data_IF_880664120866
#
_entry.id   IF_880664120866
#
_cell.length_a   1.000
_cell.length_b   1.000
_cell.length_c   1.000
_cell.angle_alpha   90.00
_cell.angle_beta   90.00
_cell.angle_gamma   90.00
#
_symmetry.space_group_name_H-M   'P 1'
#
loop_
_entity.id
_entity.type
_entity.pdbx_description
1 polymer ?
#
# COMPACT_ATOMS: atom_id res chain seq x y z
N UNK A 1 -16.10 2.04 -2.02
CA UNK A 1 -15.81 3.48 -0.94
C UNK A 1 -14.44 3.87 -0.75
N UNK A 2 -14.03 3.33 -0.09
CA UNK A 2 -12.74 4.02 0.47
C UNK A 2 -11.21 4.06 -0.63
N UNK A 3 -10.99 2.72 -1.43
CA UNK A 3 -10.73 2.59 -2.79
C UNK A 3 -10.81 3.82 -3.63
N UNK A 4 -12.36 3.95 -3.76
CA UNK A 4 -12.69 4.96 -4.83
C UNK A 4 -12.66 6.20 -4.53
N UNK A 5 -12.29 6.57 -3.01
CA UNK A 5 -11.95 8.32 -2.69
C UNK A 5 -10.37 8.32 -3.35
N UNK A 6 -9.16 7.12 -2.37
CA UNK A 6 -8.16 7.12 -2.98
C UNK A 6 -7.87 7.46 -4.58
N UNK A 7 -8.64 6.11 -5.43
CA UNK A 7 -8.55 6.25 -6.80
C UNK A 7 -9.16 7.88 -7.47
N UNK A 8 -9.70 8.76 -6.70
CA UNK A 8 -10.74 9.60 -7.46
C UNK A 8 -9.73 10.64 -7.24
N UNK A 9 -8.83 11.13 -6.31
CA UNK A 9 -7.01 11.75 -6.44
C UNK A 9 -6.35 11.35 -6.99
N UNK A 10 -6.03 10.33 -8.05
CA UNK A 10 -5.21 10.05 -8.90
C UNK A 10 -5.82 10.20 -10.03
N UNK A 11 -7.19 10.49 -10.65
CA UNK A 11 -8.13 10.73 -11.63
C UNK A 11 -7.80 12.14 -12.26
N UNK A 12 -6.86 13.26 -11.89
CA UNK A 12 -6.79 14.55 -12.61
C UNK A 12 -5.28 14.22 -13.48
N UNK A 13 -4.96 13.22 -14.14
CA UNK A 13 -4.24 13.42 -15.39
C UNK A 13 -5.01 12.78 -16.43
N UNK A 14 -4.73 13.53 -17.34
CA UNK A 14 -5.68 12.89 -19.03
C UNK A 14 -5.10 11.88 -19.24
N UNK A 15 -5.74 10.66 -19.36
CA UNK A 15 -5.38 9.89 -20.14
C UNK A 15 -5.82 9.65 -21.60
N UNK A 16 -5.84 9.93 -22.73
CA UNK A 16 -6.04 9.53 -24.07
C UNK A 16 -5.69 8.01 -24.25
N UNK A 17 -7.28 7.85 -24.85
CA UNK A 17 -7.43 6.11 -24.70
C UNK A 17 -7.27 5.98 -26.81
N UNK A 18 -6.33 5.05 -27.03
CA UNK A 18 -6.02 4.12 -28.45
C UNK A 18 -7.35 3.47 -29.18
N UNK A 19 -7.90 3.34 -29.57
CA UNK A 19 -9.07 2.17 -29.62
C UNK A 19 -8.30 1.27 -30.99
N UNK A 20 -8.15 -0.09 -30.75
CA UNK A 20 -7.89 -1.28 -31.82
C UNK A 20 -9.21 -1.40 -32.58
N UNK A 21 -9.18 -1.59 -33.83
CA UNK A 21 -9.64 -2.32 -34.71
C UNK A 21 -10.84 -3.88 -34.31
N UNK A 22 -11.67 -3.90 -35.06
CA UNK A 22 -12.51 -5.00 -35.07
C UNK A 22 -11.38 -6.17 -36.44
N UNK A 23 -11.43 -7.35 -35.59
CA UNK A 23 -11.66 -8.58 -36.04
C UNK A 23 -11.92 -9.71 -35.80
N UNK A 24 -12.97 -10.98 -36.56
CA UNK A 24 -13.92 -11.52 -36.18
C UNK A 24 -13.10 -12.90 -36.38
N UNK A 25 -14.05 -14.07 -35.80
CA UNK A 25 -13.32 -15.13 -35.77
C UNK A 25 -12.72 -16.33 -36.45
N UNK A 26 -12.25 -17.41 -35.26
CA UNK A 26 -12.76 -18.90 -35.89
C UNK A 26 -12.55 -19.36 -34.88
N UNK A 27 -12.73 -20.59 -34.90
CA UNK A 27 -13.25 -21.36 -33.21
C UNK A 27 -11.98 -22.05 -32.97
N UNK A 28 -12.12 -23.10 -31.61
CA UNK A 28 -11.52 -24.12 -31.17
C UNK A 28 -11.90 -24.42 -29.83
N UNK A 29 -13.03 -25.75 -29.55
CA UNK A 29 -13.18 -26.39 -28.89
C UNK A 29 -12.92 -26.64 -27.40
N UNK A 30 -14.41 -26.91 -26.71
CA UNK A 30 -14.63 -26.68 -25.15
C UNK A 30 -13.61 -27.77 -24.44
N UNK A 31 -12.46 -26.99 -23.32
CA UNK A 31 -12.57 -27.70 -22.39
C UNK A 31 -13.65 -27.28 -21.23
N UNK A 32 -14.60 -27.96 -20.72
CA UNK A 32 -15.24 -27.55 -19.83
C UNK A 32 -14.97 -26.33 -18.97
N UNK A 33 -15.28 -25.19 -19.04
CA UNK A 33 -14.51 -24.12 -18.47
C UNK A 33 -15.95 -24.14 -17.06
N UNK A 34 -15.52 -24.61 -15.67
CA UNK A 34 -16.00 -24.18 -14.69
C UNK A 34 -16.50 -22.57 -14.76
N UNK A 35 -17.50 -22.25 -15.16
CA UNK A 35 -17.97 -21.22 -14.83
C UNK A 35 -18.27 -20.41 -13.42
N UNK A 36 -17.10 -19.87 -12.90
CA UNK A 36 -17.05 -19.43 -11.46
C UNK A 36 -18.82 -18.20 -11.64
N UNK A 37 -19.81 -18.78 -10.64
CA UNK A 37 -20.64 -17.80 -10.44
C UNK A 37 -19.87 -17.23 -9.19
N UNK A 38 -20.40 -15.82 -9.87
CA UNK A 38 -19.11 -14.28 -8.93
C UNK A 38 -20.02 -13.99 -7.92
N UNK A 39 -21.56 -14.22 -8.28
CA UNK A 39 -22.58 -13.55 -7.46
C UNK A 39 -22.36 -15.01 -6.18
N UNK A 40 -22.75 -16.04 -6.14
CA UNK A 40 -22.44 -17.38 -5.47
C UNK A 40 -21.26 -17.37 -4.89
N UNK A 41 -19.80 -16.74 -5.29
CA UNK A 41 -18.58 -16.69 -4.96
C UNK A 41 -18.49 -15.45 -3.65
N UNK A 42 -19.21 -14.09 -4.21
CA UNK A 42 -19.64 -12.85 -3.46
C UNK A 42 -20.07 -13.15 -2.00
N UNK A 43 -21.34 -14.06 -2.52
CA UNK A 43 -22.34 -14.25 -0.96
C UNK A 43 -21.10 -15.45 -0.12
N UNK A 44 -20.92 -15.93 -0.52
CA UNK A 44 -19.56 -17.05 0.19
C UNK A 44 -18.71 -15.90 1.12
N UNK A 45 -18.12 -15.38 0.23
CA UNK A 45 -17.02 -14.50 0.48
C UNK A 45 -17.65 -13.55 1.55
N UNK A 46 -18.46 -13.24 1.53
CA UNK A 46 -19.71 -11.98 2.59
C UNK A 46 -18.99 -11.18 1.78
N UNK A 47 -18.73 -10.58 0.71
CA UNK A 47 -18.49 -9.23 0.52
C UNK A 47 -19.04 -8.75 -1.19
N UNK A 48 -19.14 -7.48 -1.64
CA UNK A 48 -20.03 -7.38 -2.78
C UNK A 48 -19.86 -7.75 -3.84
N UNK A 49 -20.32 -8.20 -4.53
CA UNK A 49 -20.49 -8.80 -5.99
C UNK A 49 -19.28 -7.64 -6.69
N UNK A 50 -19.59 -6.78 -6.49
CA UNK A 50 -19.00 -5.49 -7.49
C UNK A 50 -17.32 -5.41 -7.37
N UNK A 51 -17.04 -5.88 -6.53
CA UNK A 51 -15.51 -6.47 -5.94
C UNK A 51 -15.24 -7.72 -6.50
N UNK A 52 -16.11 -8.53 -6.28
CA UNK A 52 -15.89 -10.15 -7.47
C UNK A 52 -15.47 -9.69 -8.84
N UNK A 53 -16.33 -9.33 -8.90
CA UNK A 53 -16.41 -8.95 -10.48
C UNK A 53 -15.31 -8.20 -11.54
N UNK A 54 -15.11 -6.96 -10.46
CA UNK A 54 -13.91 -6.35 -10.81
C UNK A 54 -12.52 -7.05 -10.74
N UNK A 55 -12.27 -7.82 -9.83
CA UNK A 55 -10.99 -8.87 -9.24
C UNK A 55 -11.21 -10.01 -10.67
N UNK A 56 -11.82 -10.33 -11.11
CA UNK A 56 -12.35 -11.47 -11.99
C UNK A 56 -11.80 -10.77 -13.74
N UNK A 57 -12.43 -9.82 -13.43
CA UNK A 57 -11.91 -8.90 -15.04
C UNK A 57 -10.49 -8.57 -15.05
N UNK A 58 -10.24 -7.73 -14.25
CA UNK A 58 -8.91 -7.45 -13.64
C UNK A 58 -7.99 -8.60 -14.36
N UNK A 59 -7.69 -9.63 -13.43
CA UNK A 59 -7.17 -10.98 -13.59
C UNK A 59 -7.43 -11.28 -14.88
N UNK A 60 -8.77 -11.30 -15.76
CA UNK A 60 -8.96 -12.07 -16.80
C UNK A 60 -8.44 -13.61 -16.94
N UNK A 61 -7.67 -13.67 -17.72
CA UNK A 61 -7.20 -15.26 -18.52
C UNK A 61 -5.35 -15.56 -17.48
N UNK A 62 -5.22 -13.84 -17.31
CA UNK A 62 -3.42 -14.06 -16.51
C UNK A 62 -3.50 -15.24 -15.48
N UNK A 63 -2.05 -15.46 -15.97
CA UNK A 63 -1.26 -16.58 -14.98
C UNK A 63 -1.47 -15.65 -13.56
N UNK A 64 -1.71 -16.76 -12.52
CA UNK A 64 -1.23 -17.08 -10.99
C UNK A 64 0.03 -16.52 -11.03
N UNK A 65 0.76 -16.97 -9.98
CA UNK A 65 2.28 -17.21 -9.57
C UNK A 65 1.94 -18.39 -8.07
N UNK A 66 2.47 -19.48 -8.32
CA UNK A 66 2.70 -20.11 -6.93
C UNK A 66 3.18 -19.46 -5.57
N UNK A 67 2.92 -19.79 -4.57
CA UNK A 67 3.37 -19.17 -3.39
C UNK A 67 4.85 -20.15 -3.01
N UNK A 68 5.76 -19.64 -2.06
CA UNK A 68 7.36 -20.46 -1.81
C UNK A 68 6.76 -21.24 -1.11
N UNK A 69 7.55 -22.67 -1.33
CA UNK A 69 7.59 -23.48 -0.02
C UNK A 69 7.25 -23.35 1.21
N UNK A 70 6.56 -24.16 1.70
CA UNK A 70 6.13 -23.80 2.76
C UNK A 70 7.22 -24.15 3.73
N UNK A 71 7.84 -24.74 3.67
CA UNK A 71 9.52 -25.26 4.33
C UNK A 71 10.46 -23.47 4.32
N UNK A 72 10.68 -22.77 3.35
CA UNK A 72 11.02 -21.59 3.38
C UNK A 72 10.48 -20.29 3.62
N UNK A 73 9.28 -20.31 3.90
CA UNK A 73 8.43 -18.96 4.18
C UNK A 73 8.74 -18.76 5.93
N UNK A 74 9.04 -19.53 6.75
CA UNK A 74 9.57 -18.87 7.86
C UNK A 74 11.14 -17.93 7.69
N UNK A 75 11.84 -18.34 6.62
CA UNK A 75 13.04 -17.19 6.18
C UNK A 75 12.64 -16.47 5.48
N UNK A 76 11.94 -16.23 4.71
CA UNK A 76 11.42 -15.38 3.59
C UNK A 76 10.84 -14.32 4.77
N UNK A 77 9.40 -14.46 5.74
CA UNK A 77 8.82 -13.83 6.61
C UNK A 77 9.74 -12.80 7.71
N UNK A 78 10.84 -13.86 7.92
CA UNK A 78 11.98 -12.76 8.62
C UNK A 78 12.59 -11.60 7.90
N UNK A 79 12.92 -11.90 6.61
CA UNK A 79 13.71 -11.19 5.64
C UNK A 79 12.53 -9.89 5.49
N UNK A 80 11.32 -10.50 5.20
CA UNK A 80 10.09 -8.98 5.05
C UNK A 80 9.81 -8.80 6.66
N UNK A 81 10.61 -8.70 7.95
CA UNK A 81 10.34 -7.89 8.98
C UNK A 81 9.43 -8.22 9.66
N UNK A 82 8.36 -9.61 9.42
CA UNK A 82 7.56 -10.17 9.71
C UNK A 82 7.36 -10.63 11.43
N UNK A 83 6.68 -9.77 12.36
CA UNK A 83 7.15 -10.04 13.70
C UNK A 83 6.40 -11.51 14.07
N UNK A 84 7.07 -12.30 14.80
CA UNK A 84 7.05 -14.09 15.19
C UNK A 84 5.34 -14.17 15.40
N UNK A 85 4.83 -13.59 16.14
CA UNK A 85 3.13 -13.71 16.63
C UNK A 85 2.16 -13.75 14.63
N UNK A 86 2.65 -12.73 14.04
CA UNK A 86 2.75 -12.59 12.90
C UNK A 86 2.35 -13.45 11.85
N UNK A 87 3.83 -14.52 12.33
CA UNK A 87 4.63 -15.28 11.13
C UNK A 87 3.97 -16.60 11.75
N UNK A 88 3.51 -16.69 12.52
CA UNK A 88 3.11 -17.89 13.71
C UNK A 88 1.19 -17.85 12.98
N UNK A 89 1.10 -16.52 12.90
CA UNK A 89 -0.71 -16.90 12.63
C UNK A 89 -0.27 -17.10 10.87
N UNK A 90 -0.08 -16.37 10.20
CA UNK A 90 0.65 -16.89 8.43
C UNK A 90 0.97 -18.41 8.52
N UNK A 91 1.40 -18.96 9.19
CA UNK A 91 2.23 -20.30 9.02
C UNK A 91 0.67 -21.35 9.63
N UNK A 92 0.28 -20.83 10.88
CA UNK A 92 -1.19 -21.80 10.90
C UNK A 92 -2.04 -21.79 10.11
N UNK A 93 -2.32 -20.80 9.03
CA UNK A 93 -3.21 -20.04 8.59
C UNK A 93 -2.93 -20.84 6.72
N UNK A 94 -2.03 -21.37 6.92
CA UNK A 94 -1.04 -21.62 5.17
C UNK A 94 -1.84 -22.33 4.24
N UNK A 95 -2.23 -22.33 3.13
CA UNK A 95 -3.02 -22.40 2.16
C UNK A 95 -2.73 -24.38 1.79
N UNK A 96 -2.58 -24.86 2.52
CA UNK A 96 -2.28 -26.46 2.16
C UNK A 96 -3.25 -27.12 1.57
N UNK A 97 -2.95 -27.25 -0.08
CA UNK A 97 -4.16 -27.89 -0.87
C UNK A 97 -4.99 -28.83 -0.02
N UNK A 98 -5.07 -29.47 1.38
CA UNK A 98 -6.15 -30.57 2.01
C UNK A 98 -6.24 -29.57 3.10
N UNK A 99 -6.00 -28.39 3.16
CA UNK A 99 -6.14 -26.96 4.34
C UNK A 99 -7.76 -26.80 4.60
N UNK A 100 -8.55 -27.00 5.85
CA UNK A 100 -9.80 -26.99 6.23
C UNK A 100 -10.10 -25.13 6.33
N UNK A 101 -9.06 -24.07 6.24
CA UNK A 101 -9.26 -23.53 6.73
C UNK A 101 -10.09 -22.41 5.28
N UNK A 102 -9.51 -23.14 3.65
CA UNK A 102 -9.45 -22.51 2.60
C UNK A 102 -10.83 -23.18 1.79
N UNK A 103 -11.61 -22.30 2.54
CA UNK A 103 -13.10 -22.64 0.75
C UNK A 103 -12.35 -22.57 -0.43
N UNK A 104 -13.56 -23.15 -1.66
CA UNK A 104 -12.90 -22.96 -2.73
C UNK A 104 -12.84 -21.47 -2.87
N UNK A 105 -13.94 -20.57 -2.58
CA UNK A 105 -13.97 -19.30 -2.97
C UNK A 105 -12.72 -18.23 -2.78
N UNK A 106 -12.46 -18.97 -1.03
CA UNK A 106 -11.32 -18.19 -0.91
C UNK A 106 -9.89 -18.53 -1.76
N UNK A 107 -9.94 -19.98 -1.91
CA UNK A 107 -8.24 -20.05 -2.82
C UNK A 107 -8.46 -19.23 -4.34
N UNK A 108 -9.97 -19.15 -4.73
CA UNK A 108 -10.49 -18.75 -6.13
C UNK A 108 -9.66 -17.22 -6.04
N UNK A 109 -10.38 -16.75 -5.03
CA UNK A 109 -10.06 -15.14 -5.01
C UNK A 109 -8.25 -15.26 -4.50
N UNK A 110 -7.88 -15.98 -4.06
CA UNK A 110 -6.23 -15.74 -3.74
C UNK A 110 -5.30 -16.08 -5.09
N UNK A 111 -5.44 -16.97 -5.90
CA UNK A 111 -5.52 -17.24 -6.97
C UNK A 111 -6.09 -16.09 -8.21
N UNK A 112 -6.93 -15.29 -8.06
CA UNK A 112 -7.28 -14.12 -9.08
C UNK A 112 -6.28 -12.75 -8.68
N UNK A 113 -6.41 -12.83 -7.11
CA UNK A 113 -5.97 -11.53 -6.67
C UNK A 113 -4.01 -11.00 -6.90
N UNK A 114 -3.66 -12.89 -7.24
CA UNK A 114 -2.37 -13.06 -7.66
C UNK A 114 -2.32 -12.14 -8.92
N UNK A 115 -3.21 -12.96 -10.06
CA UNK A 115 -3.13 -13.05 -11.22
C UNK A 115 -3.18 -11.56 -11.56
N UNK A 116 -4.18 -10.83 -10.71
CA UNK A 116 -4.76 -9.00 -10.87
C UNK A 116 -3.59 -8.09 -10.59
N UNK A 117 -2.82 -8.82 -9.45
CA UNK A 117 -1.52 -8.12 -9.42
C UNK A 117 -0.07 -8.19 -10.26
N UNK A 118 0.13 -9.60 -10.78
CA UNK A 118 0.85 -9.57 -11.23
C UNK A 118 0.89 -9.26 -13.08
N UNK A 119 -0.75 -9.07 -13.37
CA UNK A 119 -0.74 -8.43 -14.17
C UNK A 119 -0.15 -7.11 -14.50
N UNK A 120 -0.25 -6.53 -13.41
CA UNK A 120 -0.14 -4.99 -13.85
C UNK A 120 1.77 -4.53 -12.86
N UNK A 121 2.53 -5.37 -12.95
CA UNK A 121 4.18 -5.57 -12.69
C UNK A 121 4.61 -4.26 -13.53
N UNK A 122 5.19 -3.53 -12.89
CA UNK A 122 6.00 -2.03 -13.46
C UNK A 122 4.32 -1.06 -13.57
N UNK A 123 3.21 -1.06 -13.04
CA UNK A 123 2.48 -0.02 -12.55
C UNK A 123 2.56 0.63 -11.90
N UNK A 124 2.40 1.64 -11.82
CA UNK A 124 2.38 2.78 -10.26
C UNK A 124 1.05 3.65 -10.18
N UNK A 125 -0.23 3.10 -10.51
CA UNK A 125 -0.98 3.36 -9.57
C UNK A 125 -1.31 2.67 -8.79
N UNK A 126 -2.40 3.11 -7.69
CA UNK A 126 -2.74 2.30 -6.59
C UNK A 126 -4.01 1.37 -7.22
N UNK A 127 -3.82 -0.07 -6.80
CA UNK A 127 -3.90 -1.24 -7.22
C UNK A 127 -4.92 -1.94 -5.94
N UNK A 128 -6.15 -2.13 -5.71
CA UNK A 128 -6.62 -2.80 -4.47
C UNK A 128 -6.30 -4.20 -5.12
N UNK A 129 -6.15 -5.08 -4.46
CA UNK A 129 -5.80 -6.70 -4.89
C UNK A 129 -7.15 -7.52 -4.69
N UNK A 130 -8.44 -6.75 -4.19
CA UNK A 130 -9.44 -7.30 -3.88
C UNK A 130 -10.49 -6.66 -2.59
N UNK A 131 -11.19 -7.39 -2.42
CA UNK A 131 -12.40 -6.87 -1.63
C UNK A 131 -12.05 -6.77 -0.37
N UNK A 132 -12.48 -6.17 0.96
CA UNK A 132 -12.21 -6.11 2.19
C UNK A 132 -13.26 -7.75 2.98
N UNK A 133 -12.09 -8.28 3.12
CA UNK A 133 -12.43 -9.37 3.86
C UNK A 133 -12.98 -9.70 5.45
N UNK A 134 -13.81 -10.07 5.47
CA UNK A 134 -14.29 -10.95 7.23
C UNK A 134 -13.23 -11.28 7.93
N UNK A 135 -12.71 -10.40 8.70
CA UNK A 135 -11.14 -11.18 9.52
C UNK A 135 -11.57 -11.97 10.57
N UNK A 136 -12.80 -12.14 10.92
CA UNK A 136 -12.92 -13.03 12.01
C UNK A 136 -13.43 -14.21 11.89
N UNK A 137 -13.23 -14.30 10.44
CA UNK A 137 -13.58 -16.11 10.16
C UNK A 137 -12.39 -16.69 9.74
N UNK A 138 -10.91 -15.80 10.75
CA UNK A 138 -9.79 -17.01 11.02
C UNK A 138 -8.61 -16.65 10.10
N UNK A 139 -7.47 -17.15 10.69
CA UNK A 139 -6.01 -16.65 10.00
C UNK A 139 -6.31 -16.80 8.34
N UNK A 140 -6.80 -17.62 7.69
CA UNK A 140 -7.31 -17.78 6.10
C UNK A 140 -7.52 -16.40 5.69
N UNK A 141 -8.61 -16.11 6.04
CA UNK A 141 -9.70 -14.75 5.54
C UNK A 141 -8.93 -13.35 6.00
N UNK A 142 -8.19 -13.55 7.33
CA UNK A 142 -7.44 -12.65 8.00
C UNK A 142 -6.11 -12.23 7.04
N UNK A 143 -4.89 -13.48 6.23
CA UNK A 143 -3.92 -13.15 5.80
C UNK A 143 -3.88 -13.18 4.22
N UNK A 144 -5.68 -13.67 3.81
CA UNK A 144 -5.22 -13.66 2.31
C UNK A 144 -3.90 -12.81 1.62
N UNK A 145 -4.16 -11.68 1.52
CA UNK A 145 -3.59 -10.66 0.94
C UNK A 145 -1.67 -10.86 1.35
N UNK A 146 -1.56 -11.23 2.51
CA UNK A 146 0.37 -11.57 2.75
C UNK A 146 0.25 -12.81 2.01
N UNK A 147 -0.59 -13.56 1.99
CA UNK A 147 -0.20 -14.65 1.08
C UNK A 147 -0.15 -14.67 -0.70
N UNK A 148 -0.95 -13.20 -0.72
CA UNK A 148 -0.73 -13.15 -2.09
C UNK A 148 0.69 -12.18 -2.80
N UNK A 149 1.27 -11.11 -1.75
CA UNK A 149 2.33 -10.69 -1.23
C UNK A 149 3.56 -12.07 -1.53
N UNK A 150 3.55 -13.01 -0.47
CA UNK A 150 4.18 -13.81 -0.99
C UNK A 150 4.35 -14.58 -2.10
N UNK A 151 3.48 -14.58 -2.87
CA UNK A 151 3.51 -15.04 -4.21
C UNK A 151 4.04 -14.23 -5.21
N UNK A 152 4.00 -13.13 -4.65
CA UNK A 152 4.83 -11.71 -5.72
C UNK A 152 6.22 -11.19 -5.21
N UNK A 153 6.85 -12.39 -4.00
CA UNK A 153 8.18 -11.99 -3.82
C UNK A 153 9.14 -12.17 -4.76
N UNK A 154 9.40 -13.65 -5.40
CA UNK A 154 10.21 -13.65 -6.44
C UNK A 154 9.64 -13.10 -7.48
N UNK A 155 8.46 -12.92 -8.07
CA UNK A 155 8.14 -12.23 -9.29
C UNK A 155 8.66 -10.80 -9.21
N UNK A 156 8.68 -9.98 -8.05
CA UNK A 156 8.95 -8.50 -8.37
C UNK A 156 10.42 -8.75 -7.87
N UNK A 157 10.80 -9.53 -7.08
CA UNK A 157 12.98 -9.68 -7.24
C UNK A 157 13.43 -9.84 -8.44
N UNK A 158 12.20 -11.08 -9.38
CA UNK A 158 13.31 -10.75 -10.64
C UNK A 158 12.64 -9.81 -11.32
N UNK A 159 11.92 -9.09 -11.46
CA UNK A 159 11.79 -7.33 -12.24
C UNK A 159 12.77 -6.43 -11.33
N UNK A 160 13.23 -6.60 -10.39
CA UNK A 160 14.13 -5.79 -9.84
C UNK A 160 15.15 -6.02 -10.75
N UNK A 161 15.95 -7.40 -10.71
CA UNK A 161 17.46 -8.01 -10.92
C UNK A 161 17.17 -7.48 -12.69
N UNK A 162 15.97 -7.32 -13.36
CA UNK A 162 15.92 -7.01 -14.99
C UNK A 162 16.27 -5.07 -14.83
N UNK A 163 16.05 -4.60 -13.59
CA UNK A 163 16.53 -3.28 -13.76
C UNK A 163 17.40 -2.56 -13.07
N UNK A 164 18.30 -4.11 -12.72
CA UNK A 164 19.70 -3.92 -12.05
C UNK A 164 19.43 -3.48 -10.83
N UNK A 165 18.66 -3.21 -9.97
CA UNK A 165 18.24 -2.74 -8.81
C UNK A 165 18.51 -4.06 -7.39
N UNK A 166 19.81 -3.90 -6.61
CA UNK A 166 20.40 -4.00 -6.04
C UNK A 166 19.41 -5.25 -5.19
N UNK A 167 19.64 -6.37 -4.59
CA UNK A 167 19.49 -7.02 -3.56
C UNK A 167 18.55 -6.50 -2.37
N UNK A 168 19.72 -6.18 -1.76
CA UNK A 168 19.63 -5.44 -0.43
C UNK A 168 18.22 -4.26 -0.21
N UNK A 169 17.98 -3.31 -1.58
CA UNK A 169 17.02 -2.07 -2.05
C UNK A 169 15.94 -3.34 -1.68
N UNK A 170 15.61 -4.19 -2.87
CA UNK A 170 14.39 -5.06 -3.01
C UNK A 170 14.13 -5.15 -1.56
N UNK A 171 14.89 -5.78 -0.74
CA UNK A 171 14.61 -6.59 0.81
C UNK A 171 14.01 -6.09 1.78
N UNK A 172 14.79 -4.62 2.24
CA UNK A 172 14.52 -3.26 2.49
C UNK A 172 13.13 -2.40 2.34
N UNK A 173 12.30 -2.66 1.11
CA UNK A 173 11.72 -2.06 0.54
C UNK A 173 10.16 -3.14 0.55
N UNK A 174 10.55 -4.49 0.30
CA UNK A 174 9.50 -5.92 0.53
C UNK A 174 8.87 -5.75 2.07
N UNK A 175 10.06 -5.01 3.43
CA UNK A 175 10.21 -5.62 4.50
C UNK A 175 9.31 -4.79 5.54
N UNK A 176 8.20 -3.68 4.39
CA UNK A 176 6.89 -2.68 4.39
C UNK A 176 5.73 -3.90 4.84
N UNK A 177 5.71 -5.00 4.38
CA UNK A 177 4.88 -6.27 4.60
C UNK A 177 4.68 -6.37 6.65
N UNK A 178 5.97 -6.40 7.31
CA UNK A 178 5.95 -6.62 8.33
C UNK A 178 5.75 -5.22 9.24
N UNK A 179 6.18 -4.21 8.53
CA UNK A 179 5.96 -2.58 9.62
C UNK A 179 4.29 -2.59 9.41
N UNK A 180 3.50 -2.93 8.06
CA UNK A 180 2.16 -2.58 8.16
C UNK A 180 1.48 -3.63 9.05
N UNK A 181 2.01 -5.13 8.74
CA UNK A 181 1.26 -6.33 9.55
C UNK A 181 1.09 -5.62 11.43
N UNK A 182 2.15 -5.44 11.86
CA UNK A 182 2.69 -4.90 13.23
C UNK A 182 1.64 -3.10 13.66
N UNK A 183 1.26 -2.65 12.61
CA UNK A 183 0.21 -1.69 12.63
C UNK A 183 -0.80 -2.16 12.92
N UNK A 184 -1.18 -2.66 12.14
CA UNK A 184 -2.51 -3.59 11.93
C UNK A 184 -2.93 -3.95 13.21
N UNK A 185 -1.90 -5.24 13.98
CA UNK A 185 -1.96 -5.60 15.27
C UNK A 185 -1.96 -4.92 16.70
N UNK A 186 -1.42 -3.80 16.43
CA UNK A 186 -1.48 -2.66 17.32
C UNK A 186 -3.01 -1.73 17.43
N UNK A 187 -3.24 -1.75 15.83
CA UNK A 187 -4.96 -0.75 16.42
C UNK A 187 -6.03 -2.18 16.45
N UNK A 188 -5.48 -2.68 17.06
CA UNK A 188 -6.29 -3.98 17.56
C UNK A 188 -7.81 -4.12 16.70
N UNK A 189 -7.70 -3.97 15.27
CA UNK A 189 -8.80 -4.10 14.30
C UNK A 189 -9.36 -2.44 13.80
N UNK A 190 -9.44 -1.89 14.74
CA UNK A 190 -9.30 -0.53 14.74
C UNK A 190 -8.53 0.14 14.01
N UNK A 191 -9.39 0.93 12.59
CA UNK A 191 -9.17 1.41 11.67
C UNK A 191 -8.36 0.73 10.94
N UNK A 192 -7.73 0.91 9.60
CA UNK A 192 -7.18 -0.19 8.50
C UNK A 192 -7.16 -1.23 8.41
N UNK A 193 -7.55 -2.17 7.82
CA UNK A 193 -6.85 -3.44 7.75
C UNK A 193 -5.53 -3.14 6.26
N UNK A 194 -4.93 -4.28 6.83
CA UNK A 194 -2.91 -4.24 6.32
C UNK A 194 -3.81 -3.61 4.61
N UNK A 195 -2.92 -2.25 4.48
CA UNK A 195 -2.88 -1.35 3.59
C UNK A 195 -2.81 -2.02 2.64
N UNK A 196 -4.05 -2.88 2.01
CA UNK A 196 -3.44 -4.15 1.15
C UNK A 196 -3.30 -3.00 -0.38
N UNK A 197 -4.65 -1.74 -0.55
CA UNK A 197 -3.59 -1.28 -2.02
C UNK A 197 -2.14 -0.88 -1.70
N UNK A 198 -1.85 -0.10 -0.84
CA UNK A 198 -0.45 0.28 -0.63
C UNK A 198 0.35 -0.67 -0.72
N UNK A 199 0.81 -1.61 -0.32
CA UNK A 199 1.57 -3.41 -0.72
C UNK A 199 1.37 -3.85 -1.83
N UNK A 200 0.73 -3.42 -2.95
CA UNK A 200 0.59 -3.66 -4.03
C UNK A 200 1.98 -3.03 -4.73
N UNK A 201 2.47 -1.63 -4.41
CA UNK A 201 2.84 -0.65 -4.75
C UNK A 201 4.65 -1.71 -4.79
N UNK A 202 4.58 -2.30 -3.54
CA UNK A 202 5.91 -2.81 -3.35
C UNK A 202 6.08 -4.17 -4.23
N UNK A 203 5.19 -5.18 -4.61
CA UNK A 203 4.93 -6.34 -5.06
C UNK A 203 4.65 -6.00 -6.56
N UNK A 204 4.59 -4.63 -7.09
CA UNK A 204 4.79 -4.58 -8.53
C UNK A 204 6.30 -3.40 -8.37
N UNK A 205 6.88 -3.52 -8.07
CA UNK A 205 8.29 -2.14 -8.69
C UNK A 205 8.04 -1.03 -8.50
N UNK A 206 6.64 -0.60 -8.22
CA UNK A 206 6.33 1.10 -8.27
C UNK A 206 7.01 1.87 -7.09
N UNK A 207 7.46 1.04 -6.01
CA UNK A 207 7.51 2.15 -4.88
C UNK A 207 9.25 1.25 -4.45
N UNK A 208 10.33 2.15 -3.52
CA UNK A 208 11.56 1.63 -3.62
C UNK A 208 11.89 2.50 -2.27
N UNK A 209 12.23 1.70 -1.17
CA UNK A 209 12.43 2.51 0.30
C UNK A 209 14.75 2.48 0.00
N UNK A 210 14.56 4.51 -0.14
CA UNK A 210 15.83 4.10 -0.03
C UNK A 210 16.34 5.23 1.02
N UNK A 211 17.10 4.74 1.92
CA UNK A 211 17.34 5.41 3.57
C UNK A 211 15.85 5.62 4.39
N UNK A 212 15.59 6.94 4.75
CA UNK A 212 14.89 7.27 5.24
C UNK A 212 13.34 7.29 4.88
N UNK A 213 13.36 7.67 3.77
CA UNK A 213 11.71 7.55 2.46
C UNK A 213 11.62 6.71 1.86
N UNK A 214 10.24 6.34 1.80
CA UNK A 214 9.90 5.58 0.49
C UNK A 214 9.71 6.47 -0.75
N UNK A 215 10.00 5.93 -1.97
CA UNK A 215 10.50 6.65 -3.18
C UNK A 215 9.32 5.90 -4.46
N UNK A 216 8.03 6.40 -4.61
CA UNK A 216 6.94 6.06 -5.77
C UNK A 216 7.33 6.82 -6.63
N UNK A 217 6.97 5.78 -7.82
CA UNK A 217 7.44 6.41 -9.27
C UNK A 217 5.79 7.23 -9.58
N UNK A 218 5.68 8.18 -9.66
CA UNK A 218 4.29 8.79 -10.62
C UNK A 218 4.64 9.31 -12.19
N UNK A 219 3.23 10.22 -12.27
CA UNK A 219 3.66 10.64 -13.71
C UNK A 219 4.70 12.01 -13.71
N UNK A 220 6.01 12.55 -14.03
CA UNK A 220 6.34 13.76 -13.67
C UNK A 220 6.72 14.37 -12.14
N UNK A 221 6.29 13.31 -11.24
CA UNK A 221 7.17 13.38 -9.82
C UNK A 221 8.07 11.91 -9.24
N UNK A 222 8.49 11.80 -8.43
CA UNK A 222 8.33 11.04 -7.33
C UNK A 222 7.88 11.20 -6.07
N UNK A 223 6.89 10.28 -5.44
CA UNK A 223 5.93 10.42 -4.65
C UNK A 223 7.06 10.04 -3.44
N UNK A 224 6.90 10.93 -2.51
CA UNK A 224 7.28 10.81 -1.18
C UNK A 224 6.56 9.71 0.19
N UNK A 225 6.64 8.92 0.82
CA UNK A 225 6.12 8.34 1.91
C UNK A 225 7.39 8.17 2.98
N UNK A 226 6.69 7.84 3.96
CA UNK A 226 7.10 8.38 5.31
C UNK A 226 6.86 6.73 6.03
N UNK A 227 7.70 5.80 5.96
CA UNK A 227 7.91 4.82 6.78
C UNK A 227 7.47 4.85 8.43
N UNK A 228 6.96 4.43 8.98
CA UNK A 228 8.03 4.58 10.81
C UNK A 228 8.60 3.14 11.06
N UNK A 229 10.03 4.31 10.71
CA UNK A 229 11.16 3.61 10.84
C UNK A 229 12.08 4.59 11.77
N UNK A 230 11.39 5.62 12.19
CA UNK A 230 12.56 6.72 12.97
C UNK A 230 11.97 8.10 12.64
N UNK A 231 13.05 8.79 13.27
CA UNK A 231 12.85 10.25 13.26
C UNK A 231 12.98 10.86 11.51
N UNK A 232 12.47 11.74 11.32
CA UNK A 232 12.55 12.64 10.08
C UNK A 232 13.75 13.49 10.26
N UNK A 233 14.99 12.91 10.43
CA UNK A 233 16.11 14.09 10.60
C UNK A 233 16.71 14.77 9.28
N UNK A 234 16.94 16.08 9.11
CA UNK A 234 17.48 16.48 8.08
C UNK A 234 18.50 15.76 7.24
N UNK A 235 19.13 15.08 8.32
CA UNK A 235 20.79 14.31 7.18
C UNK A 235 19.89 13.06 6.78
N UNK A 236 19.12 12.73 7.38
CA UNK A 236 18.72 11.03 6.73
C UNK A 236 17.53 11.43 5.55
N UNK A 237 16.50 12.66 5.77
CA UNK A 237 15.74 13.03 4.56
C UNK A 237 17.15 13.83 3.72
N UNK A 238 17.83 14.05 3.76
CA UNK A 238 18.52 14.56 2.50
C UNK A 238 19.44 13.62 1.78
N UNK A 239 19.91 12.43 2.89
CA UNK A 239 20.46 11.31 2.32
C UNK A 239 19.66 10.68 1.05
N UNK A 240 18.36 10.34 2.10
CA UNK A 240 17.17 9.58 1.21
C UNK A 240 16.85 10.18 -0.13
N UNK A 241 16.86 11.54 -0.46
CA UNK A 241 16.06 12.66 -1.41
C UNK A 241 17.93 12.44 -2.28
N UNK A 242 18.93 12.18 -2.16
CA UNK A 242 20.10 12.23 -3.19
C UNK A 242 20.28 10.60 -3.41
N UNK A 243 20.00 9.81 -2.93
CA UNK A 243 19.81 8.27 -3.47
C UNK A 243 19.18 8.17 -4.76
N UNK A 244 17.70 8.89 -4.41
CA UNK A 244 16.75 8.61 -5.28
C UNK A 244 17.29 9.37 -6.26
N UNK A 245 17.81 10.86 -6.36
CA UNK A 245 18.30 11.15 -7.15
C UNK A 245 19.26 10.53 -8.01
N UNK A 246 19.61 9.61 -7.63
CA UNK A 246 20.82 8.52 -8.21
C UNK A 246 20.30 7.28 -9.02
N UNK A 247 18.97 6.85 -7.93
CA UNK A 247 18.58 5.85 -8.34
C UNK A 247 17.76 5.78 -9.53
N UNK A 248 16.33 6.74 -9.72
CA UNK A 248 15.68 6.35 -10.68
C UNK A 248 16.09 6.94 -12.27
N UNK A 249 17.03 7.58 -12.35
CA UNK A 249 18.04 7.66 -13.99
C UNK A 249 18.53 6.74 -14.07
N UNK A 250 19.18 6.01 -13.20
CA UNK A 250 19.34 4.71 -13.55
C UNK A 250 18.97 3.20 -13.34
N UNK A 251 18.00 3.28 -12.92
CA UNK A 251 17.08 1.93 -12.86
C UNK A 251 16.00 1.93 -13.76
N UNK A 252 15.41 3.49 -14.23
CA UNK A 252 14.43 3.79 -14.98
C UNK A 252 14.47 5.02 -15.97
N UNK A 253 15.78 4.54 -16.80
CA UNK A 253 16.00 5.45 -17.86
C UNK A 253 15.13 6.48 -18.87
N UNK A 254 13.62 5.24 -19.18
CA UNK A 254 12.91 5.93 -19.98
C UNK A 254 11.54 6.47 -19.11
N UNK A 255 11.98 7.00 -17.52
CA UNK A 255 11.01 7.87 -17.05
C UNK A 255 11.98 8.94 -16.47
N UNK A 256 10.45 9.85 -16.79
CA UNK A 256 11.15 11.71 -16.86
C UNK A 256 10.41 12.38 -15.18
N UNK A 257 11.25 12.67 -14.29
CA UNK A 257 10.66 13.16 -12.82
C UNK A 257 11.58 14.78 -12.66
N UNK A 258 10.49 15.61 -12.43
CA UNK A 258 11.08 17.13 -12.30
C UNK A 258 10.94 17.59 -10.92
N UNK A 259 10.18 16.66 -9.80
CA UNK A 259 9.86 16.86 -8.75
C UNK A 259 9.58 15.93 -7.45
N UNK A 260 9.93 16.16 -6.60
CA UNK A 260 9.59 15.08 -5.66
C UNK A 260 8.24 16.16 -4.99
N UNK A 261 7.62 14.91 -4.65
CA UNK A 261 6.23 15.17 -4.20
C UNK A 261 5.82 14.47 -3.19
N UNK A 262 4.59 14.98 -2.21
CA UNK A 262 4.06 14.06 -1.30
C UNK A 262 2.17 15.07 -0.77
N UNK A 263 1.57 13.95 -0.75
CA UNK A 263 0.23 14.52 0.30
C UNK A 263 0.34 13.70 1.76
N UNK A 264 -0.08 14.45 2.83
CA UNK A 264 0.30 14.13 3.92
C UNK A 264 -0.13 15.19 4.78
N UNK A 265 -1.26 14.48 6.28
CA UNK A 265 -1.29 15.33 7.15
C UNK A 265 -0.14 15.96 7.76
N UNK A 266 1.15 15.48 7.41
CA UNK A 266 2.67 16.42 8.24
C UNK A 266 3.01 17.66 7.56
N UNK A 267 1.88 17.63 6.38
CA UNK A 267 2.52 18.89 5.46
C UNK A 267 0.97 19.89 5.70
N UNK A 268 0.45 20.12 6.92
CA UNK A 268 -0.51 21.18 7.13
C UNK A 268 0.06 22.12 7.89
N UNK A 269 0.50 23.43 7.54
CA UNK A 269 0.85 24.73 8.10
C UNK A 269 0.40 24.61 9.32
N UNK A 270 -1.04 23.90 9.70
CA UNK A 270 -1.44 24.32 11.09
C UNK A 270 -0.33 23.77 12.32
N UNK A 271 0.38 22.88 12.22
CA UNK A 271 1.23 22.21 12.73
C UNK A 271 2.48 23.14 13.62
N UNK A 272 2.85 24.02 12.60
CA UNK A 272 3.59 25.71 13.13
C UNK A 272 2.46 26.23 14.36
N UNK A 273 1.61 25.70 14.31
CA UNK A 273 1.32 26.70 15.48
C UNK A 273 1.42 26.12 16.51
N UNK A 274 2.07 24.85 16.97
CA UNK A 274 2.07 24.04 18.15
C UNK A 274 3.50 23.45 18.01
N UNK A 275 4.11 23.15 17.08
CA UNK A 275 5.58 22.71 16.96
C UNK A 275 6.85 23.72 17.19
N UNK A 276 8.08 23.20 17.52
CA UNK A 276 9.16 24.20 17.63
C UNK A 276 9.34 24.51 16.07
N UNK A 277 10.34 25.78 16.11
CA UNK A 277 10.56 25.72 14.54
C UNK A 277 11.63 24.80 14.17
N UNK A 278 12.36 23.85 15.39
CA UNK A 278 13.51 23.02 14.57
C UNK A 278 13.15 21.74 15.37
N UNK A 279 11.81 21.54 15.18
CA UNK A 279 11.00 20.14 14.96
C UNK A 279 11.32 19.66 13.46
N UNK A 280 11.73 18.38 13.70
CA UNK A 280 11.96 17.35 12.20
C UNK A 280 11.03 17.49 11.63
N UNK A 281 9.19 17.90 12.04
CA UNK A 281 8.53 17.88 11.23
C UNK A 281 8.21 19.03 10.30
N UNK A 282 8.82 20.41 10.95
CA UNK A 282 8.59 21.80 10.64
C UNK A 282 9.41 21.80 9.38
N UNK A 283 10.97 21.52 10.01
CA UNK A 283 11.92 21.39 8.72
C UNK A 283 11.72 20.53 7.76
N UNK A 284 11.19 19.19 7.59
CA UNK A 284 10.64 18.35 5.99
C UNK A 284 9.63 19.17 5.53
N UNK A 285 8.28 20.19 6.49
CA UNK A 285 7.81 20.88 5.72
C UNK A 285 8.38 22.23 4.89
N UNK A 286 8.86 22.96 5.20
CA UNK A 286 10.10 24.14 4.90
C UNK A 286 10.48 23.83 3.05
N UNK A 287 10.90 22.39 3.15
CA UNK A 287 11.28 21.97 1.79
C UNK A 287 10.13 21.69 0.37
N UNK A 288 8.80 21.71 1.06
CA UNK A 288 7.56 22.09 0.07
C UNK A 288 7.35 23.50 -0.65
N UNK A 289 6.98 23.47 -1.81
CA UNK A 289 5.37 24.51 -1.96
C UNK A 289 4.52 23.97 -2.17
N UNK A 290 3.84 24.52 -1.23
CA UNK A 290 2.67 23.84 -1.18
C UNK A 290 1.58 23.61 -2.41
N UNK A 291 0.72 22.85 -2.59
CA UNK A 291 -0.26 23.70 -3.40
C UNK A 291 -1.79 24.03 -2.76
N UNK A 292 -2.55 24.89 -3.64
CA UNK A 292 -3.78 25.34 -2.68
C UNK A 292 -4.58 24.53 -2.61
N UNK A 293 -4.65 24.81 -1.23
CA UNK A 293 -5.82 23.87 -0.08
C UNK A 293 -7.27 23.24 -0.94
N UNK A 294 -7.38 22.53 -1.16
CA UNK A 294 -8.78 21.58 -1.64
C UNK A 294 -9.52 20.67 -0.46
N UNK A 295 -10.55 21.40 0.17
CA UNK A 295 -11.22 20.51 1.25
C UNK A 295 -11.39 19.19 0.77
N UNK A 296 -11.29 18.62 -0.18
CA UNK A 296 -11.55 17.18 -1.14
C UNK A 296 -10.63 16.46 -1.31
N UNK A 297 -9.63 17.05 -1.13
CA UNK A 297 -8.39 16.64 -2.09
C UNK A 297 -7.29 15.60 -1.68
N UNK A 298 -8.03 14.41 -0.38
CA UNK A 298 -7.63 13.44 -0.15
C UNK A 298 -8.28 12.47 1.22
N UNK A 299 -7.37 11.87 1.76
CA UNK A 299 -7.87 11.16 2.88
C UNK A 299 -8.27 12.61 4.00
N UNK A 300 -8.94 11.89 5.15
CA UNK A 300 -9.70 12.77 6.39
C UNK A 300 -8.46 12.65 7.30
N UNK A 301 -8.06 13.99 7.31
CA UNK A 301 -6.61 14.10 8.20
C UNK A 301 -6.90 14.20 9.69
N UNK A 302 -8.48 14.40 10.10
CA UNK A 302 -8.59 14.56 11.61
C UNK A 302 -8.53 12.48 11.95
N UNK A 303 -8.87 12.02 10.85
CA UNK A 303 -8.78 10.35 10.79
C UNK A 303 -7.03 9.70 10.86
N UNK A 304 -6.53 10.26 9.82
CA UNK A 304 -5.02 10.37 9.45
C UNK A 304 -3.65 10.70 10.52
N UNK A 305 -4.26 11.76 11.43
CA UNK A 305 -3.30 11.90 12.43
C UNK A 305 -3.09 11.28 13.36
N UNK A 306 -4.93 10.71 13.85
CA UNK A 306 -4.93 10.56 14.86
C UNK A 306 -4.24 8.69 14.70
N UNK A 307 -4.84 7.64 13.74
CA UNK A 307 -4.03 6.68 13.04
C UNK A 307 -2.22 6.80 13.59
N UNK A 308 -1.81 7.44 12.34
CA UNK A 308 -0.17 7.67 12.58
C UNK A 308 0.82 8.32 13.99
N UNK A 309 -0.38 9.19 15.12
CA UNK A 309 -0.19 9.53 16.37
C UNK A 309 0.08 8.68 17.21
N UNK A 310 -1.53 7.82 17.42
CA UNK A 310 -2.28 7.26 18.49
C UNK A 310 -1.93 5.97 18.04
N UNK A 311 -1.63 5.26 17.06
CA UNK A 311 -2.29 3.95 16.57
C UNK A 311 -3.92 3.60 17.36
N UNK A 312 -4.56 4.51 17.04
CA UNK A 312 -6.49 3.75 17.64
C UNK A 312 -6.68 5.01 16.88
N UNK A 313 -8.31 4.89 16.41
CA UNK A 313 -9.52 5.83 16.38
C UNK A 313 -10.88 5.76 17.33
N UNK A 314 -11.51 4.85 17.98
CA UNK A 314 -12.10 4.93 19.39
C UNK A 314 -11.72 5.30 20.47
N UNK A 315 -10.39 4.93 20.77
CA UNK A 315 -9.94 5.48 22.30
C UNK A 315 -10.42 7.34 21.82
N UNK A 316 -11.18 7.75 23.11
CA UNK A 316 -11.37 9.48 23.25
C UNK A 316 -10.43 10.24 23.72
N UNK A 317 -10.32 10.94 23.03
CA UNK A 317 -9.84 12.44 23.38
C UNK A 317 -9.05 12.74 24.22
N UNK A 318 -9.82 12.75 25.40
CA UNK A 318 -9.23 12.52 26.86
C UNK A 318 -8.26 11.25 27.30
N UNK A 319 -8.84 10.48 26.76
CA UNK A 319 -7.81 9.09 27.23
C UNK A 319 -6.89 9.17 26.43
N UNK A 320 -6.83 9.88 25.31
CA UNK A 320 -4.85 9.70 24.35
C UNK A 320 -3.94 10.17 25.51
N UNK A 321 -2.74 9.20 25.08
CA UNK A 321 -1.78 9.94 26.07
C UNK A 321 -0.83 11.06 25.49
N UNK A 322 -0.56 12.08 26.22
CA UNK A 322 0.02 13.27 25.89
C UNK A 322 1.36 13.61 26.71
N UNK A 323 2.20 12.92 26.05
CA UNK A 323 3.52 12.55 26.15
C UNK A 323 4.37 13.50 25.50
N UNK A 324 4.21 13.76 24.22
CA UNK A 324 4.71 14.22 23.19
C UNK A 324 4.19 15.98 23.09
N UNK A 325 4.83 16.60 22.40
CA UNK A 325 4.25 17.89 22.03
C UNK A 325 3.49 17.84 21.34
N UNK A 326 3.85 16.95 20.19
CA UNK A 326 2.80 16.49 18.85
C UNK A 326 1.71 15.90 19.51
N UNK A 327 1.31 15.21 20.02
CA UNK A 327 0.58 14.47 20.85
C UNK A 327 -0.51 15.18 21.62
N UNK A 328 -0.09 16.32 22.24
CA UNK A 328 -0.66 17.39 22.86
C UNK A 328 -1.21 18.04 21.76
N UNK A 329 -0.37 19.15 20.77
CA UNK A 329 -1.05 19.40 19.62
C UNK A 329 -2.46 19.14 19.17
N UNK A 330 -1.99 17.89 18.71
CA UNK A 330 -3.19 16.85 17.85
C UNK A 330 -4.35 17.18 19.16
N UNK A 331 -4.60 16.41 20.03
CA UNK A 331 -5.74 16.78 20.75
C UNK A 331 -6.45 18.26 21.44
N UNK A 332 -5.25 19.01 21.18
CA UNK A 332 -5.73 20.82 21.95
C UNK A 332 -6.15 21.21 20.57
N UNK A 333 -5.88 21.05 19.59
CA UNK A 333 -6.49 21.35 18.35
C UNK A 333 -7.57 20.65 18.18
N UNK A 334 -8.13 19.24 18.22
CA UNK A 334 -9.21 18.90 17.75
C UNK A 334 -10.09 19.38 18.62
N UNK A 335 -10.07 19.43 20.33
CA UNK A 335 -10.76 19.73 21.41
C UNK A 335 -10.94 21.62 21.18
N UNK A 336 -10.30 21.90 20.47
CA UNK A 336 -11.06 23.31 19.87
C UNK A 336 -11.71 23.65 19.07
N UNK A 337 -12.25 22.33 18.66
CA UNK A 337 -13.25 22.16 17.25
C UNK A 337 -12.65 22.74 16.29
N UNK A 338 -10.85 22.52 15.78
CA UNK A 338 -10.48 22.38 14.91
C UNK A 338 -10.32 21.26 13.96
N UNK A 339 -9.84 21.73 12.44
CA UNK A 339 -9.77 20.16 12.10
C UNK A 339 -8.59 20.42 11.09
N UNK A 340 -7.44 19.26 11.51
CA UNK A 340 -6.38 19.02 10.40
C UNK A 340 -6.91 19.15 8.83
N UNK A 341 -6.05 19.27 8.06
CA UNK A 341 -5.72 19.49 6.78
C UNK A 341 -5.17 18.37 6.20
N UNK A 342 -5.43 17.64 5.27
CA UNK A 342 -4.51 16.75 4.51
C UNK A 342 -4.25 18.02 3.12
N UNK A 343 -2.50 18.07 2.83
CA UNK A 343 -1.86 18.69 2.44
C UNK A 343 -0.76 18.20 1.09
N UNK A 344 -1.25 18.57 0.26
CA UNK A 344 0.20 18.03 -0.82
C UNK A 344 1.08 19.10 -1.69
N UNK A 345 2.19 19.28 -1.76
CA UNK A 345 3.21 20.44 -1.60
C UNK A 345 4.23 19.19 -2.89
N UNK A 346 5.23 20.10 -3.10
CA UNK A 346 5.83 19.55 -4.18
C UNK A 346 7.62 20.26 -4.12
N UNK A 347 8.48 19.94 -4.93
CA UNK A 347 9.60 20.40 -4.79
C UNK A 347 10.94 19.81 -6.22
N UNK A 348 11.22 20.57 -6.86
CA UNK A 348 12.17 20.26 -7.62
C UNK A 348 13.68 19.51 -7.09
N UNK A 349 13.47 18.36 -8.32
CA UNK A 349 14.96 16.96 -7.80
C UNK A 349 16.34 17.99 -7.95
#
# INVERSE_FOLDING_TARGET
MWAEQMASAARTCGSTAVRPGSGADAGGRGGSVIRVNLDETAARLGVPVADVERVHRLAGDRPSAPLPARADAPAILDRLAVRPDDAAEIMAGWPDPDSPLWTPELRWLLDRTIALVRADLGGYGWLAPGPELPRDRGPAWRHLYAYAYLALVDVVRAYHRAHGIADAVSWVTLADLGRNLAIDRRMRGEGWPVMQAWLTLHVRGSLYELGRLQHHRSDGAIELHIPDAGPLTPEAVSASLDAARAFFPRHFPDERYAAFACGSWLLDPQLREYLPEDSNIVRFQRRFELEPYQEQGGPDADVEVLRFVFRTLSTPLDALPRRTVLQRAVIDHLRAGRHWQWRRGRFPI
#
